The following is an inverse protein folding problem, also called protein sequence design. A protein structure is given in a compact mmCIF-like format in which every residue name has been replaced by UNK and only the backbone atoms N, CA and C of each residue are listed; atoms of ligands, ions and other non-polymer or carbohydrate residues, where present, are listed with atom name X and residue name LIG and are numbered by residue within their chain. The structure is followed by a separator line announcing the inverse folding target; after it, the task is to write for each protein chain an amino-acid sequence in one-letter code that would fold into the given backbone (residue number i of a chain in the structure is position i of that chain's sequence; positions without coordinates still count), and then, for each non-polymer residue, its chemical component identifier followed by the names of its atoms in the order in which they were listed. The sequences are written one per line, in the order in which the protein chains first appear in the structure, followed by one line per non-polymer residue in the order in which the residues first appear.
data_IF_828713551188
#
_entry.id   IF_828713551188
#
_cell.length_a   1.000
_cell.length_b   1.000
_cell.length_c   1.000
_cell.angle_alpha   90.00
_cell.angle_beta   90.00
_cell.angle_gamma   90.00
#
_symmetry.space_group_name_H-M   'P 1'
#
loop_
_entity.id
_entity.type
_entity.pdbx_description
1 polymer ?
#
# COMPACT_ATOMS: atom_id res chain seq x y z
N UNK A 1 -21.08 21.16 17.95
CA UNK A 1 -19.21 21.75 18.14
C UNK A 1 -19.19 22.74 16.96
N UNK A 2 -18.79 23.86 17.29
CA UNK A 2 -18.09 24.80 16.46
C UNK A 2 -17.16 24.53 15.56
N UNK A 3 -16.59 24.95 14.13
CA UNK A 3 -15.89 24.53 13.63
C UNK A 3 -14.78 25.70 13.44
N UNK A 4 -13.62 25.56 14.21
CA UNK A 4 -12.91 26.75 14.42
C UNK A 4 -12.25 26.90 13.18
N UNK A 5 -11.79 25.40 12.16
CA UNK A 5 -10.52 25.12 11.36
C UNK A 5 -11.05 25.82 9.95
N UNK A 6 -12.33 25.08 10.21
CA UNK A 6 -12.74 25.95 8.22
C UNK A 6 -13.31 24.49 7.54
N UNK A 7 -12.07 23.31 7.99
CA UNK A 7 -12.61 22.19 7.43
C UNK A 7 -13.93 21.59 7.15
N UNK A 8 -14.16 20.44 6.36
CA UNK A 8 -15.53 21.20 5.70
C UNK A 8 -15.20 18.82 5.10
N UNK A 9 -16.24 18.14 5.33
CA UNK A 9 -16.11 16.52 4.88
C UNK A 9 -17.62 17.09 4.13
N UNK A 10 -17.38 16.09 2.52
CA UNK A 10 -18.00 16.46 1.46
C UNK A 10 -19.05 14.81 1.77
N UNK A 11 -19.91 14.82 0.75
CA UNK A 11 -19.97 13.45 0.36
C UNK A 11 -19.46 12.49 -0.66
N UNK A 12 -18.64 12.81 -1.17
CA UNK A 12 -17.66 12.56 -1.95
C UNK A 12 -16.55 11.86 -0.87
N UNK A 13 -16.08 12.71 0.62
CA UNK A 13 -15.32 12.04 1.19
C UNK A 13 -15.91 10.43 1.86
N UNK A 14 -16.65 10.90 1.78
CA UNK A 14 -17.91 9.32 2.07
C UNK A 14 -18.11 8.32 1.42
N UNK A 15 -18.07 8.32 -0.18
CA UNK A 15 -18.18 7.64 -1.13
C UNK A 15 -16.71 7.09 -1.22
N UNK A 16 -15.46 7.80 -1.02
CA UNK A 16 -14.30 7.09 -1.45
C UNK A 16 -13.80 6.68 0.19
N UNK A 17 -14.49 6.93 1.52
CA UNK A 17 -14.32 6.53 2.63
C UNK A 17 -14.91 4.61 2.22
N UNK A 18 -16.00 4.69 1.98
CA UNK A 18 -16.94 3.30 1.60
C UNK A 18 -15.72 2.44 0.79
N UNK A 19 -15.94 3.10 -0.53
CA UNK A 19 -15.28 2.56 -1.19
C UNK A 19 -13.49 2.01 -0.65
N UNK A 20 -12.77 2.62 -0.02
CA UNK A 20 -11.54 2.37 0.67
C UNK A 20 -11.75 1.44 1.83
N UNK A 21 -12.85 1.02 2.88
CA UNK A 21 -13.11 0.26 3.50
C UNK A 21 -13.83 -0.75 2.82
N UNK A 22 -13.89 -0.89 1.84
CA UNK A 22 -14.26 -2.44 0.77
C UNK A 22 -13.40 -2.98 -0.11
N UNK A 23 -12.25 -2.40 -0.13
CA UNK A 23 -11.24 -2.27 -0.90
C UNK A 23 -10.23 -3.04 0.41
N UNK A 24 -9.73 -2.41 1.43
CA UNK A 24 -9.51 -2.81 2.74
C UNK A 24 -10.16 -4.02 2.95
N UNK A 25 -10.77 -4.08 3.38
CA UNK A 25 -11.41 -5.38 3.88
C UNK A 25 -11.66 -6.65 3.15
N UNK A 26 -11.46 -6.46 1.93
CA UNK A 26 -11.37 -7.41 0.80
C UNK A 26 -9.71 -7.92 0.41
N UNK A 27 -8.67 -6.62 0.33
CA UNK A 27 -7.48 -7.32 0.44
C UNK A 27 -6.48 -7.01 2.05
N UNK A 28 -7.48 -7.44 2.62
CA UNK A 28 -6.33 -8.09 4.54
C UNK A 28 -6.64 -9.36 4.00
N UNK A 29 -7.68 -10.19 3.59
CA UNK A 29 -8.14 -11.53 3.23
C UNK A 29 -6.98 -12.57 2.99
N UNK A 30 -6.57 -12.04 1.70
CA UNK A 30 -5.23 -12.83 1.29
C UNK A 30 -4.26 -12.56 2.43
N UNK A 31 -4.00 -11.37 2.88
CA UNK A 31 -2.93 -11.30 3.72
C UNK A 31 -2.90 -11.99 5.29
N UNK A 32 -4.13 -11.95 5.52
CA UNK A 32 -4.58 -12.70 6.67
C UNK A 32 -4.49 -13.92 6.44
N UNK A 33 -4.89 -14.59 5.27
CA UNK A 33 -5.05 -16.14 5.08
C UNK A 33 -3.16 -16.47 5.28
N UNK A 34 -2.61 -15.24 5.24
CA UNK A 34 -0.92 -15.55 4.32
C UNK A 34 -0.51 -15.85 6.36
N UNK A 35 -0.79 -14.81 6.73
CA UNK A 35 -0.16 -14.57 8.38
C UNK A 35 -0.61 -15.50 9.56
N UNK A 36 -1.86 -15.88 9.40
CA UNK A 36 -2.69 -16.27 10.16
C UNK A 36 -3.85 -16.88 10.09
N UNK A 37 -3.96 -18.49 9.03
CA UNK A 37 -5.29 -19.13 8.90
C UNK A 37 -6.17 -19.43 9.73
N UNK A 38 -5.78 -19.22 11.26
CA UNK A 38 -6.51 -19.87 12.28
C UNK A 38 -7.26 -18.54 12.33
N UNK A 39 -7.04 -17.24 12.49
CA UNK A 39 -7.89 -16.04 12.03
C UNK A 39 -8.36 -15.44 11.15
N UNK A 40 -8.04 -15.89 9.96
CA UNK A 40 -8.82 -15.54 9.23
C UNK A 40 -10.05 -16.36 8.95
N UNK A 41 -9.91 -17.86 9.43
CA UNK A 41 -11.02 -18.93 9.53
C UNK A 41 -12.13 -18.17 10.38
N UNK A 42 -11.95 -17.22 11.64
CA UNK A 42 -12.69 -16.83 12.65
C UNK A 42 -13.50 -15.83 12.08
N UNK A 43 -12.48 -14.95 11.56
CA UNK A 43 -12.90 -13.40 11.51
C UNK A 43 -13.15 -12.89 9.68
N UNK A 44 -13.18 -14.29 8.46
CA UNK A 44 -13.08 -13.51 7.45
C UNK A 44 -14.22 -12.74 6.95
N UNK A 45 -15.50 -13.61 7.26
CA UNK A 45 -17.24 -12.72 7.23
C UNK A 45 -17.18 -11.48 8.10
N UNK A 46 -16.52 -11.40 8.56
CA UNK A 46 -16.82 -9.95 9.63
C UNK A 46 -16.27 -8.51 8.80
N UNK A 47 -14.78 -9.29 8.27
CA UNK A 47 -13.51 -8.65 8.29
C UNK A 47 -14.25 -7.14 7.47
N UNK A 48 -14.87 -7.68 6.22
CA UNK A 48 -15.34 -6.44 4.93
C UNK A 48 -16.25 -5.95 5.76
N UNK A 49 -17.79 -6.31 6.11
CA UNK A 49 -18.28 -5.61 6.92
C UNK A 49 -17.79 -4.47 7.75
N UNK A 50 -16.63 -4.73 8.66
CA UNK A 50 -16.14 -4.37 9.88
C UNK A 50 -15.69 -2.96 9.16
N UNK A 51 -14.59 -3.11 8.12
CA UNK A 51 -14.12 -2.11 7.03
C UNK A 51 -14.94 -1.41 6.74
N UNK A 52 -15.87 -1.72 5.76
CA UNK A 52 -16.94 -1.05 4.77
C UNK A 52 -17.67 0.43 6.18
N UNK A 53 -17.98 -0.29 6.82
CA UNK A 53 -18.81 1.13 8.17
C UNK A 53 -17.14 1.60 9.13
N UNK A 54 -16.66 0.96 9.53
CA UNK A 54 -15.44 1.40 10.13
C UNK A 54 -14.67 2.50 9.68
N UNK A 55 -14.72 2.56 8.10
CA UNK A 55 -13.74 3.19 7.53
C UNK A 55 -14.66 5.12 7.60
N UNK A 56 -15.35 4.82 7.07
CA UNK A 56 -16.76 6.08 6.98
C UNK A 56 -16.89 6.48 8.22
N UNK A 57 -17.14 5.95 9.06
CA UNK A 57 -17.48 6.33 10.56
C UNK A 57 -15.89 7.00 11.25
N UNK A 58 -14.52 6.12 11.17
CA UNK A 58 -13.37 6.79 11.85
C UNK A 58 -13.20 7.98 10.93
N UNK A 59 -13.72 8.44 9.76
CA UNK A 59 -13.21 9.55 8.96
C UNK A 59 -14.06 10.43 9.09
N UNK A 60 -15.51 10.48 9.74
CA UNK A 60 -16.11 11.30 10.81
C UNK A 60 -15.70 11.58 11.91
N UNK A 61 -15.46 10.63 12.79
CA UNK A 61 -14.88 10.90 14.06
C UNK A 61 -13.73 12.14 13.35
N UNK A 62 -12.79 11.68 12.93
CA UNK A 62 -11.52 12.28 12.33
C UNK A 62 -11.70 14.03 11.99
N UNK A 63 -13.36 13.80 11.54
CA UNK A 63 -13.58 15.42 11.31
C UNK A 63 -13.91 15.99 12.21
N UNK A 64 -14.75 14.90 13.26
CA UNK A 64 -14.75 16.26 14.55
C UNK A 64 -13.58 16.59 15.70
N UNK A 65 -12.68 15.74 15.31
CA UNK A 65 -11.21 16.36 16.25
C UNK A 65 -10.77 16.96 15.23
N UNK A 66 -10.80 17.17 13.78
CA UNK A 66 -10.46 17.59 12.78
C UNK A 66 -11.12 19.24 13.31
N UNK A 67 -12.10 19.43 13.83
CA UNK A 67 -12.47 20.97 13.72
C UNK A 67 -12.29 22.03 15.09
N UNK A 68 -11.50 21.37 15.68
CA UNK A 68 -10.09 21.83 16.34
C UNK A 68 -9.20 22.13 16.31
N UNK A 69 -8.56 20.74 15.80
CA UNK A 69 -6.99 20.38 14.82
C UNK A 69 -7.09 20.22 13.97
N UNK A 70 -6.45 20.71 13.28
CA UNK A 70 -6.88 20.67 11.69
C UNK A 70 -6.15 19.57 10.75
N UNK A 71 -4.85 19.25 11.60
CA UNK A 71 -3.52 18.51 11.14
C UNK A 71 -4.03 17.07 10.99
N UNK A 72 -5.39 16.67 12.65
CA UNK A 72 -5.68 15.29 13.10
C UNK A 72 -6.33 14.65 11.97
N UNK A 73 -7.00 15.41 10.78
CA UNK A 73 -8.36 15.19 9.99
C UNK A 73 -7.25 15.10 8.76
N UNK A 74 -5.70 15.63 8.33
CA UNK A 74 -4.97 15.25 7.20
C UNK A 74 -4.55 14.01 7.55
N UNK A 75 -4.23 13.96 8.73
CA UNK A 75 -3.62 12.65 8.85
C UNK A 75 -4.39 11.49 9.08
N UNK A 76 -5.11 11.67 9.38
CA UNK A 76 -6.54 10.38 9.48
C UNK A 76 -6.84 10.20 7.54
N UNK A 77 -6.82 10.73 6.67
CA UNK A 77 -7.08 10.89 5.55
C UNK A 77 -5.72 9.68 4.46
N UNK A 78 -4.40 10.87 5.08
CA UNK A 78 -3.41 10.17 4.70
C UNK A 78 -2.71 8.62 5.06
N UNK A 79 -2.93 8.40 6.12
CA UNK A 79 -3.23 7.48 7.02
C UNK A 79 -3.95 6.33 6.44
N UNK A 80 -5.43 6.49 6.14
CA UNK A 80 -6.24 5.73 5.15
C UNK A 80 -5.87 5.14 3.91
N UNK A 81 -5.34 6.21 3.23
CA UNK A 81 -4.52 6.11 1.64
C UNK A 81 -3.34 4.96 1.81
N UNK A 82 -2.56 5.58 3.01
CA UNK A 82 -1.35 4.74 3.46
C UNK A 82 -1.47 3.37 3.62
N UNK A 83 -2.90 2.93 4.53
CA UNK A 83 -3.29 1.56 4.77
C UNK A 83 -3.66 1.06 3.61
N UNK A 84 -4.17 1.80 2.92
CA UNK A 84 -4.94 1.24 1.26
C UNK A 84 -3.73 0.87 0.48
N UNK A 85 -3.14 1.43 0.28
CA UNK A 85 -1.99 1.29 -0.63
C UNK A 85 -1.31 0.16 -0.40
N UNK A 86 -0.52 0.06 0.86
CA UNK A 86 -0.01 -0.95 1.75
C UNK A 86 -0.79 -2.26 1.03
N UNK A 87 -2.08 -2.64 1.48
CA UNK A 87 -2.89 -3.37 1.52
C UNK A 87 -3.04 -3.96 0.13
N UNK A 88 -2.83 -2.90 -0.84
CA UNK A 88 -2.92 -3.13 -2.46
C UNK A 88 -1.73 -3.99 -2.75
N UNK A 89 -0.66 -3.55 -2.14
CA UNK A 89 0.87 -3.99 -2.62
C UNK A 89 0.58 -5.93 -2.00
N UNK A 90 0.42 -5.88 -0.68
CA UNK A 90 0.62 -7.25 -0.17
C UNK A 90 -0.78 -8.10 -0.46
N UNK A 91 -2.15 -7.60 -0.44
CA UNK A 91 -3.08 -8.46 -1.10
C UNK A 91 -2.61 -8.60 -2.62
N UNK A 92 -2.17 -8.01 -3.50
CA UNK A 92 -1.85 -8.13 -4.60
C UNK A 92 -0.21 -8.68 -4.94
N UNK A 93 0.44 -8.89 -4.02
CA UNK A 93 1.59 -9.85 -3.96
C UNK A 93 0.79 -11.32 -3.15
N UNK A 94 -0.07 -11.45 -2.62
CA UNK A 94 -0.20 -12.63 -2.02
C UNK A 94 -1.35 -13.26 -2.92
N UNK A 95 -2.24 -12.60 -3.65
CA UNK A 95 -3.18 -13.24 -4.83
C UNK A 95 -2.46 -13.52 -6.22
N UNK A 96 -1.34 -12.92 -6.71
CA UNK A 96 -0.70 -13.09 -7.71
C UNK A 96 0.02 -14.60 -7.34
N UNK A 97 0.74 -14.52 -5.89
CA UNK A 97 1.53 -15.78 -5.22
C UNK A 97 0.34 -16.93 -5.42
N UNK A 98 -0.86 -16.89 -4.59
CA UNK A 98 -1.18 -18.04 -5.16
C UNK A 98 -1.90 -18.54 -6.15
N UNK A 99 -2.20 -17.01 -7.26
CA UNK A 99 -2.59 -18.25 -8.30
C UNK A 99 -1.61 -18.94 -9.47
N UNK A 100 -0.74 -18.30 -9.32
CA UNK A 100 0.92 -18.91 -9.89
C UNK A 100 1.05 -20.19 -8.90
N UNK A 101 0.99 -20.21 -8.00
CA UNK A 101 1.16 -21.40 -7.14
C UNK A 101 -0.27 -22.89 -7.66
N UNK A 102 -1.37 -22.01 -7.70
CA UNK A 102 -2.55 -23.13 -8.15
C UNK A 102 -2.72 -23.14 -9.41
N UNK A 103 -2.41 -22.59 -10.61
CA UNK A 103 -2.98 -22.27 -11.84
C UNK A 103 -1.36 -23.32 -12.78
N UNK A 104 -0.10 -22.55 -12.14
CA UNK A 104 0.64 -22.57 -13.26
C UNK A 104 2.04 -23.93 -12.33
N UNK A 105 1.68 -23.94 -10.88
CA UNK A 105 2.65 -25.24 -10.14
C UNK A 105 4.19 -23.88 -9.80
N UNK A 106 3.99 -23.07 -10.19
CA UNK A 106 5.56 -21.87 -9.94
C UNK A 106 4.96 -21.42 -8.18
N UNK A 107 5.87 -21.65 -7.76
CA UNK A 107 6.39 -21.07 -6.25
C UNK A 107 7.07 -19.98 -6.61
N UNK A 108 7.08 -18.87 -5.40
CA UNK A 108 8.12 -18.02 -5.07
C UNK A 108 9.26 -18.17 -5.22
N UNK A 109 10.47 -19.43 -4.80
CA UNK A 109 11.21 -19.74 -4.42
C UNK A 109 11.92 -20.02 -6.25
N UNK A 110 10.95 -20.50 -6.70
CA UNK A 110 11.69 -20.77 -7.94
C UNK A 110 12.26 -20.03 -8.37
N UNK A 111 13.16 -20.18 -9.68
CA UNK A 111 14.36 -19.83 -10.53
C UNK A 111 13.62 -19.05 -11.26
N UNK A 112 13.46 -17.86 -11.53
CA UNK A 112 13.06 -17.12 -12.82
C UNK A 112 14.74 -16.89 -14.02
N UNK A 113 15.72 -16.26 -13.37
CA UNK A 113 17.05 -16.37 -13.73
C UNK A 113 17.83 -16.43 -12.84
N UNK A 114 19.15 -16.67 -13.08
CA UNK A 114 20.02 -17.15 -12.57
C UNK A 114 20.01 -15.90 -11.24
N UNK A 115 20.21 -16.33 -10.20
CA UNK A 115 19.98 -15.21 -8.79
C UNK A 115 18.62 -14.66 -8.42
N UNK A 116 17.69 -14.85 -8.88
CA UNK A 116 16.39 -13.93 -9.38
C UNK A 116 15.04 -15.28 -9.14
N UNK A 117 14.85 -15.00 -8.09
CA UNK A 117 13.50 -15.81 -8.34
C UNK A 117 12.29 -15.17 -8.82
N UNK A 118 11.14 -16.03 -8.87
CA UNK A 118 9.72 -15.37 -9.03
C UNK A 118 9.36 -14.52 -8.01
N UNK A 119 9.76 -14.38 -7.22
CA UNK A 119 9.00 -13.70 -5.80
C UNK A 119 9.15 -12.57 -6.44
N UNK A 120 10.57 -12.16 -7.04
CA UNK A 120 10.91 -10.53 -7.88
C UNK A 120 9.36 -10.05 -8.37
N UNK A 121 9.34 -10.93 -9.19
CA UNK A 121 8.32 -10.90 -10.48
C UNK A 121 7.19 -10.81 -9.59
N UNK A 122 6.44 -11.34 -8.38
CA UNK A 122 5.59 -10.85 -7.94
C UNK A 122 5.47 -10.02 -7.31
N UNK A 123 6.57 -9.57 -6.46
CA UNK A 123 6.65 -8.38 -6.24
C UNK A 123 6.37 -7.10 -6.87
N UNK A 124 7.08 -6.90 -8.15
CA UNK A 124 7.45 -6.35 -9.06
C UNK A 124 5.74 -6.05 -9.54
N UNK A 125 4.99 -6.84 -9.91
CA UNK A 125 3.61 -6.72 -10.04
C UNK A 125 2.82 -6.08 -9.37
N UNK A 126 3.14 -6.40 -7.57
CA UNK A 126 2.20 -6.16 -6.45
C UNK A 126 2.65 -4.80 -6.61
N UNK A 127 3.72 -4.22 -6.37
CA UNK A 127 4.46 -2.72 -6.79
C UNK A 127 3.55 -1.91 -7.58
N UNK A 128 3.75 -2.31 -8.63
CA UNK A 128 3.27 -1.76 -10.04
C UNK A 128 1.76 -1.02 -9.66
N UNK A 129 1.03 -2.47 -9.19
CA UNK A 129 -0.72 -2.18 -8.90
C UNK A 129 -0.72 -1.22 -7.76
N UNK A 130 -0.16 -1.44 -6.93
CA UNK A 130 0.19 -0.53 -5.86
C UNK A 130 0.05 0.88 -5.81
N UNK A 131 1.16 1.10 -6.97
CA UNK A 131 1.66 2.56 -7.36
C UNK A 131 0.39 3.50 -7.94
N UNK A 132 -0.05 2.59 -9.09
CA UNK A 132 -1.13 3.53 -9.93
C UNK A 132 -2.38 2.75 -9.28
N UNK A 133 -2.65 2.21 -8.17
CA UNK A 133 -3.90 2.37 -7.20
C UNK A 133 -3.73 3.82 -6.06
N UNK A 134 -2.24 3.94 -5.55
CA UNK A 134 -1.93 5.61 -5.17
C UNK A 134 -2.04 6.53 -5.82
N UNK A 135 -1.73 6.65 -7.37
CA UNK A 135 -2.17 7.76 -8.00
C UNK A 135 -3.54 7.85 -8.09
N UNK A 136 -4.77 6.87 -8.57
CA UNK A 136 -5.71 7.57 -8.29
C UNK A 136 -6.07 7.69 -6.61
N UNK A 137 -6.12 7.65 -5.72
CA UNK A 137 -6.43 8.04 -4.55
C UNK A 137 -5.58 9.09 -4.47
N UNK A 138 -4.77 9.38 -4.10
CA UNK A 138 -4.23 10.71 -4.02
C UNK A 138 -4.62 11.91 -5.48
N UNK A 139 -4.50 11.18 -6.67
CA UNK A 139 -5.27 12.22 -7.82
C UNK A 139 -6.74 12.89 -7.34
N UNK A 140 -7.29 11.77 -7.32
CA UNK A 140 -8.70 12.21 -7.01
C UNK A 140 -9.64 11.99 -5.75
N UNK A 141 -8.80 12.36 -4.82
CA UNK A 141 -9.22 12.55 -3.26
C UNK A 141 -8.36 13.22 -2.67
N UNK A 142 -7.30 12.77 -2.66
CA UNK A 142 -6.13 14.16 -1.44
C UNK A 142 -6.04 15.29 -2.01
N UNK A 143 -5.57 15.49 -3.36
CA UNK A 143 -5.11 16.57 -3.91
C UNK A 143 -6.14 17.14 -5.27
N UNK A 144 -7.37 17.18 -5.32
CA UNK A 144 -8.21 17.36 -6.00
C UNK A 144 -8.71 18.83 -5.92
N UNK A 145 -7.89 19.71 -5.65
CA UNK A 145 -7.83 21.51 -5.34
C UNK A 145 -6.56 22.06 -6.77
N UNK A 146 -7.16 21.65 -7.58
CA UNK A 146 -6.58 22.52 -8.32
C UNK A 146 -5.04 22.09 -8.58
N UNK A 147 -4.84 21.44 -9.23
CA UNK A 147 -3.59 20.95 -9.66
C UNK A 147 -2.85 22.36 -10.80
N UNK A 148 -2.03 23.00 -10.58
CA UNK A 148 -0.76 23.51 -10.83
C UNK A 148 -1.10 22.70 -12.07
N UNK A 149 -0.60 23.13 -13.22
CA UNK A 149 0.40 22.57 -14.49
C UNK A 149 1.31 21.97 -13.92
N UNK A 150 2.22 20.85 -13.67
CA UNK A 150 3.68 20.55 -13.43
C UNK A 150 4.12 20.61 -14.79
N UNK A 151 5.50 21.30 -14.49
CA UNK A 151 6.21 21.32 -15.95
C UNK A 151 6.64 20.05 -16.39
N UNK A 152 6.60 19.37 -17.62
CA UNK A 152 6.56 18.39 -18.33
C UNK A 152 8.21 17.84 -17.77
N UNK A 153 9.56 18.61 -16.83
CA UNK A 153 10.56 18.48 -16.55
C UNK A 153 10.19 17.83 -15.37
N UNK A 154 9.84 18.13 -13.98
CA UNK A 154 9.04 17.93 -13.02
C UNK A 154 8.61 16.19 -13.00
N UNK A 155 7.33 16.12 -13.99
CA UNK A 155 7.39 14.52 -14.13
C UNK A 155 8.06 14.04 -14.45
N UNK A 156 9.63 13.90 -15.60
CA UNK A 156 10.29 13.17 -16.18
C UNK A 156 11.41 12.78 -14.67
N UNK A 157 11.27 13.83 -13.47
CA UNK A 157 12.27 13.92 -12.66
C UNK A 157 11.51 12.58 -11.72
N UNK A 158 10.18 13.23 -11.31
CA UNK A 158 9.15 12.22 -10.77
C UNK A 158 9.42 10.73 -11.14
N UNK A 159 9.02 10.54 -12.20
CA UNK A 159 8.89 9.10 -12.88
C UNK A 159 10.35 8.82 -12.83
N UNK A 160 11.86 9.06 -12.96
CA UNK A 160 12.93 8.72 -12.64
C UNK A 160 13.40 8.10 -11.41
N UNK A 161 12.74 9.20 -10.31
CA UNK A 161 13.01 8.90 -8.73
C UNK A 161 12.04 7.40 -8.90
N UNK A 162 10.82 7.35 -9.23
CA UNK A 162 10.14 6.26 -8.87
C UNK A 162 10.37 5.23 -9.35
N UNK A 163 11.13 5.14 -10.56
CA UNK A 163 11.54 3.98 -11.33
C UNK A 163 12.54 3.28 -10.34
N UNK A 164 13.57 3.69 -9.94
CA UNK A 164 14.68 3.77 -8.77
C UNK A 164 14.45 3.25 -7.14
N UNK A 165 13.32 3.97 -7.07
CA UNK A 165 12.49 3.40 -5.98
C UNK A 165 11.93 2.23 -5.81
N UNK A 166 10.96 1.96 -6.95
CA UNK A 166 10.39 0.50 -7.12
C UNK A 166 12.16 -0.23 -7.65
N UNK A 167 12.66 -0.15 -7.99
CA UNK A 167 13.81 -1.11 -8.19
C UNK A 167 14.52 -1.63 -6.69
N UNK A 168 14.78 -0.16 -5.71
CA UNK A 168 14.98 -0.75 -5.07
C UNK A 168 13.80 -1.72 -3.86
N UNK A 169 12.81 -1.61 -4.32
CA UNK A 169 11.48 -1.88 -3.46
C UNK A 169 11.93 -3.32 -3.51
N UNK A 170 11.48 -4.06 -5.06
CA UNK A 170 11.51 -5.24 -5.47
C UNK A 170 13.11 -5.67 -4.82
N UNK A 171 14.28 -5.31 -4.98
CA UNK A 171 15.53 -5.92 -4.52
C UNK A 171 15.46 -5.97 -3.60
N UNK A 172 15.15 -5.33 -2.26
CA UNK A 172 15.27 -5.43 -0.85
C UNK A 172 14.41 -6.37 -0.26
N UNK A 173 13.07 -6.10 -1.20
CA UNK A 173 12.19 -7.00 -0.50
C UNK A 173 12.35 -8.65 -1.17
N UNK A 174 13.43 -8.82 -1.96
CA UNK A 174 14.00 -10.25 -2.74
C UNK A 174 14.77 -10.37 -1.87
N UNK A 175 15.62 -9.78 -1.62
CA UNK A 175 16.79 -9.88 -0.51
C UNK A 175 16.58 -10.40 0.75
N UNK A 176 15.66 -10.06 1.20
CA UNK A 176 14.75 -10.40 2.60
C UNK A 176 14.42 -11.83 2.48
N UNK A 177 13.28 -11.83 1.37
CA UNK A 177 13.15 -13.18 0.91
C UNK A 177 14.13 -14.14 0.82
N UNK A 178 15.43 -14.12 0.31
CA UNK A 178 16.04 -14.95 -0.14
C UNK A 178 17.10 -15.44 0.73
N UNK A 179 17.89 -14.18 1.70
CA UNK A 179 18.85 -14.41 2.32
C UNK A 179 18.83 -13.96 3.83
N UNK A 180 17.44 -13.59 4.47
CA UNK A 180 17.74 -13.10 5.90
C UNK A 180 17.08 -13.82 6.49
N UNK A 181 15.96 -14.48 6.00
CA UNK A 181 14.98 -15.20 7.18
C UNK A 181 14.71 -17.06 6.66
N UNK A 182 14.98 -17.07 5.34
CA UNK A 182 14.55 -18.93 4.65
C UNK A 182 15.39 -19.47 5.79
N UNK A 183 16.26 -19.65 6.38
CA UNK A 183 16.82 -20.21 7.46
C UNK A 183 16.94 -20.34 9.07
N UNK A 184 16.23 -18.92 9.30
CA UNK A 184 16.57 -18.93 10.61
C UNK A 184 15.20 -18.74 11.33
N UNK A 185 14.09 -19.19 10.67
CA UNK A 185 12.69 -19.41 11.05
C UNK A 185 12.02 -20.09 10.30
N UNK A 186 10.87 -20.97 11.30
CA UNK A 186 9.78 -21.50 10.51
C UNK A 186 8.42 -20.93 10.05
N UNK A 187 8.94 -20.06 8.66
CA UNK A 187 7.82 -19.38 8.42
C UNK A 187 7.76 -19.88 7.02
N UNK A 188 6.56 -19.58 6.90
CA UNK A 188 6.00 -20.05 5.41
C UNK A 188 6.41 -18.96 4.49
N UNK A 189 6.61 -19.65 3.14
CA UNK A 189 6.70 -18.65 1.74
C UNK A 189 6.37 -17.30 2.15
N UNK A 190 4.67 -17.79 2.13
CA UNK A 190 4.18 -16.23 1.81
C UNK A 190 4.31 -15.60 3.03
N UNK A 191 4.67 -16.04 4.28
CA UNK A 191 4.90 -15.00 5.58
C UNK A 191 6.23 -14.15 5.13
N UNK A 192 6.67 -14.97 4.52
CA UNK A 192 8.40 -14.22 4.51
C UNK A 192 8.20 -13.24 2.95
N UNK A 193 7.43 -13.78 2.32
CA UNK A 193 7.07 -12.59 0.83
C UNK A 193 6.48 -11.51 1.39
N UNK A 194 5.71 -11.44 2.49
CA UNK A 194 4.96 -10.36 2.82
C UNK A 194 6.13 -9.78 4.23
N UNK A 195 6.87 -10.22 4.64
CA UNK A 195 8.03 -9.47 5.56
C UNK A 195 9.00 -9.05 4.54
N UNK A 196 9.48 -9.50 3.27
CA UNK A 196 10.11 -9.07 2.46
C UNK A 196 9.42 -7.94 2.05
N UNK A 197 8.04 -7.88 1.65
CA UNK A 197 7.44 -6.63 0.90
C UNK A 197 7.40 -5.62 2.17
N UNK A 198 7.47 -5.79 3.15
CA UNK A 198 7.22 -4.62 4.16
C UNK A 198 8.79 -3.36 3.95
N UNK A 199 9.85 -4.80 4.11
CA UNK A 199 11.37 -4.39 4.30
C UNK A 199 11.11 -3.29 2.80
N UNK A 200 10.80 -4.16 1.97
CA UNK A 200 11.48 -3.17 0.60
C UNK A 200 10.41 -1.95 0.26
N UNK A 201 9.26 -1.89 0.55
CA UNK A 201 8.14 -0.85 0.96
C UNK A 201 9.08 0.39 2.08
N UNK A 202 9.13 -0.19 3.08
CA UNK A 202 10.24 0.86 3.78
C UNK A 202 11.61 1.61 2.82
N UNK A 203 12.17 0.60 2.35
CA UNK A 203 13.59 1.04 1.50
C UNK A 203 12.82 1.82 0.74
N UNK A 204 12.12 1.16 -0.25
CA UNK A 204 11.45 2.42 -1.27
C UNK A 204 11.04 3.46 -1.25
N UNK A 205 10.15 3.74 -0.25
CA UNK A 205 9.85 4.86 0.71
C UNK A 205 10.66 5.91 1.19
N UNK A 206 11.64 5.24 1.56
CA UNK A 206 12.87 6.13 2.26
C UNK A 206 13.54 6.90 1.34
N UNK A 207 13.57 5.79 -0.01
CA UNK A 207 14.40 6.62 -1.33
C UNK A 207 13.55 7.70 -2.14
N UNK A 208 12.16 7.67 -2.39
CA UNK A 208 11.54 8.05 -2.98
C UNK A 208 11.40 9.90 -1.69
N UNK A 209 11.02 9.57 -0.40
CA UNK A 209 11.34 10.86 0.02
C UNK A 209 12.71 11.53 0.09
N UNK A 210 13.88 10.84 -0.01
CA UNK A 210 15.09 11.38 -0.21
C UNK A 210 15.10 11.84 -1.66
N UNK A 211 14.52 11.54 -2.74
CA UNK A 211 14.79 11.88 -4.17
C UNK A 211 13.99 12.94 -4.52
N UNK A 212 12.96 13.00 -3.78
CA UNK A 212 11.79 14.10 -3.76
C UNK A 212 12.39 15.46 -3.15
N UNK A 213 12.90 15.12 -1.94
CA UNK A 213 13.37 16.23 -1.19
C UNK A 213 14.55 16.50 -2.12
N UNK A 214 15.75 16.22 -2.65
CA UNK A 214 17.26 16.09 -2.95
C UNK A 214 17.25 16.62 -4.37
N UNK A 215 16.02 15.96 -5.36
CA UNK A 215 16.22 16.35 -6.80
C UNK A 215 15.11 17.29 -7.39
N UNK A 216 14.05 16.83 -6.92
CA UNK A 216 12.33 17.11 -7.69
C UNK A 216 12.11 18.63 -6.90
N UNK A 217 12.15 18.55 -5.92
CA UNK A 217 11.72 20.12 -4.86
C UNK A 217 13.03 20.75 -4.41
N UNK A 218 14.01 20.71 -5.37
CA UNK A 218 15.07 21.67 -5.36
C UNK A 218 14.75 22.88 -5.61
N UNK A 219 14.04 24.09 -5.14
CA UNK A 219 14.49 25.67 -5.39
C UNK A 219 15.74 25.62 -4.80
#
# INVERSE_FOLDING_TARGET
MENTTGIRITKRDYEFAIVAGLLIGFLILPVLKTVSPEIFAKFAIVIVPFFLLATPLGLRIAFMLGKKIAIIYQIAKFGLIGVLNTLVDFGVLALVTLLFSAYFQIQSKDALIAGITFYSLYKAISFIVANISSYFWNKYWTFDQGAKQQTKSEFLQFFAVSVIGFLINVFVASFVFKVVLGSLINLTDGQLGLIGAAFGSIAGLAWNFIGYKLWVFKK
#
